data_IF_638063826619
#
_entry.id   IF_638063826619
#
_cell.length_a   1.000
_cell.length_b   1.000
_cell.length_c   1.000
_cell.angle_alpha   90.00
_cell.angle_beta   90.00
_cell.angle_gamma   90.00
#
_symmetry.space_group_name_H-M   'P 1'
#
loop_
_entity.id
_entity.type
_entity.pdbx_description
1 polymer ?
#
# COMPACT_ATOMS: atom_id res chain seq x y z
N UNK A 1 -17.69 -9.09 28.43
CA UNK A 1 -17.93 -8.11 27.09
C UNK A 1 -18.72 -8.58 25.83
N UNK A 2 -19.81 -8.55 25.43
CA UNK A 2 -20.54 -8.74 24.23
C UNK A 2 -20.42 -8.29 23.35
N UNK A 3 -19.31 -8.60 22.59
CA UNK A 3 -19.04 -8.04 20.94
C UNK A 3 -19.67 -7.97 20.06
N UNK A 4 -21.35 -8.59 20.22
CA UNK A 4 -22.54 -8.36 19.41
C UNK A 4 -22.93 -6.95 19.56
N UNK A 5 -23.09 -5.83 19.64
CA UNK A 5 -22.99 -4.68 20.03
C UNK A 5 -22.46 -3.94 19.19
N UNK A 6 -20.74 -3.97 18.85
CA UNK A 6 -20.02 -2.57 18.22
C UNK A 6 -20.21 -3.21 16.59
N UNK A 7 -20.37 -4.18 16.45
CA UNK A 7 -20.86 -4.38 15.10
C UNK A 7 -22.32 -4.80 14.65
N UNK A 8 -23.01 -4.53 15.21
CA UNK A 8 -24.68 -4.76 14.93
C UNK A 8 -24.43 -3.75 14.40
N UNK A 9 -25.25 -3.84 12.57
CA UNK A 9 -25.70 -2.88 11.51
C UNK A 9 -26.04 -1.82 12.63
N UNK A 10 -26.14 -0.80 11.80
CA UNK A 10 -26.55 0.92 12.12
C UNK A 10 -27.80 -0.09 11.97
N UNK A 11 -28.93 0.02 12.90
CA UNK A 11 -30.77 0.19 12.31
C UNK A 11 -31.02 0.98 11.75
N UNK A 12 -30.34 2.08 11.73
CA UNK A 12 -30.90 3.52 10.65
C UNK A 12 -31.39 3.08 9.40
N UNK A 13 -32.57 3.49 8.81
CA UNK A 13 -33.29 3.11 7.76
C UNK A 13 -32.73 3.37 6.81
N UNK A 14 -31.73 4.35 6.87
CA UNK A 14 -30.67 4.11 5.44
C UNK A 14 -29.05 2.90 5.43
N UNK A 15 -29.27 2.49 6.56
CA UNK A 15 -28.62 0.99 6.33
C UNK A 15 -29.50 0.13 6.32
N UNK A 16 -30.68 0.13 6.37
CA UNK A 16 -31.17 -1.24 6.34
C UNK A 16 -31.63 -1.16 4.35
N UNK A 17 -32.21 -0.30 3.68
CA UNK A 17 -32.16 0.52 2.73
C UNK A 17 -30.95 -0.78 1.97
N UNK A 18 -29.84 0.04 1.97
CA UNK A 18 -28.03 -0.39 2.14
C UNK A 18 -28.14 -1.51 1.67
N UNK A 19 -29.03 -2.81 2.53
CA UNK A 19 -28.95 -3.95 2.79
C UNK A 19 -29.78 -4.59 1.46
N UNK A 20 -30.85 -3.98 1.23
CA UNK A 20 -31.61 -4.15 0.26
C UNK A 20 -31.24 -4.49 -1.41
N UNK A 21 -30.39 -3.12 -1.73
CA UNK A 21 -29.66 -2.78 -2.97
C UNK A 21 -28.55 -3.42 -3.31
N UNK A 22 -28.87 -4.20 -4.33
CA UNK A 22 -27.35 -4.84 -4.86
C UNK A 22 -26.83 -3.97 -6.16
N UNK A 23 -26.93 -2.20 -6.06
CA UNK A 23 -26.33 -1.99 -6.71
C UNK A 23 -24.98 -1.23 -6.22
N UNK A 24 -23.78 -1.73 -6.95
CA UNK A 24 -22.52 -0.84 -6.83
C UNK A 24 -22.59 0.46 -6.56
N UNK A 25 -22.43 1.15 -5.36
CA UNK A 25 -22.21 2.45 -4.94
C UNK A 25 -21.08 3.44 -5.47
N UNK A 26 -20.48 2.92 -6.74
CA UNK A 26 -18.94 3.85 -6.75
C UNK A 26 -19.45 4.32 -8.33
N UNK A 27 -20.18 5.42 -7.92
CA UNK A 27 -20.22 6.42 -9.34
C UNK A 27 -18.49 7.50 -9.46
N UNK A 28 -17.93 7.52 -10.16
CA UNK A 28 -17.08 8.93 -10.48
C UNK A 28 -15.67 8.09 -10.04
N UNK A 29 -14.56 7.73 -11.03
CA UNK A 29 -13.52 7.43 -11.37
C UNK A 29 -13.03 6.30 -11.21
N UNK A 30 -12.35 6.56 -12.78
CA UNK A 30 -12.05 5.01 -13.75
C UNK A 30 -11.76 4.10 -13.10
N UNK A 31 -11.53 3.08 -11.80
CA UNK A 31 -11.50 2.30 -11.34
C UNK A 31 -12.46 1.48 -10.28
N UNK A 32 -13.14 0.33 -11.02
CA UNK A 32 -14.32 -0.39 -10.82
C UNK A 32 -13.86 -1.59 -10.16
N UNK A 33 -13.88 -1.11 -8.69
CA UNK A 33 -14.26 -1.90 -7.77
C UNK A 33 -14.75 -3.15 -8.11
N UNK A 34 -14.50 -4.28 -9.05
CA UNK A 34 -15.60 -5.31 -9.04
C UNK A 34 -16.19 -6.09 -7.98
N UNK A 35 -17.34 -5.88 -7.12
CA UNK A 35 -17.52 -6.73 -6.09
C UNK A 35 -16.72 -8.34 -6.43
N UNK A 36 -16.89 -9.12 -5.54
CA UNK A 36 -16.47 -10.03 -5.55
C UNK A 36 -17.11 -11.28 -6.02
N UNK A 37 -17.23 -11.73 -7.63
CA UNK A 37 -18.42 -12.60 -8.34
C UNK A 37 -19.29 -13.86 -7.66
N UNK A 38 -18.72 -14.05 -6.05
CA UNK A 38 -19.46 -15.02 -5.03
C UNK A 38 -19.30 -14.26 -3.83
N UNK A 39 -20.97 -14.05 -3.00
CA UNK A 39 -20.89 -14.20 -2.08
C UNK A 39 -19.64 -14.15 -0.83
N UNK A 40 -19.16 -13.39 0.06
CA UNK A 40 -18.15 -13.61 0.87
C UNK A 40 -18.59 -14.90 1.82
N UNK A 41 -18.25 -15.96 1.77
CA UNK A 41 -18.49 -16.57 2.85
C UNK A 41 -17.26 -18.01 3.22
N UNK A 42 -16.82 -17.37 4.81
CA UNK A 42 -15.64 -18.18 5.78
C UNK A 42 -15.95 -19.25 6.16
N UNK A 43 -17.75 -19.77 6.33
CA UNK A 43 -18.07 -20.33 7.07
C UNK A 43 -17.15 -21.70 7.31
N UNK A 44 -17.08 -22.48 5.96
CA UNK A 44 -16.63 -23.51 5.75
C UNK A 44 -15.10 -24.09 6.33
N UNK A 45 -14.37 -23.08 6.34
CA UNK A 45 -12.70 -22.86 6.48
C UNK A 45 -13.13 -22.91 8.39
N UNK A 46 -13.95 -22.02 8.93
CA UNK A 46 -13.81 -21.81 9.96
C UNK A 46 -14.83 -22.63 10.57
N UNK A 47 -15.26 -23.52 10.15
CA UNK A 47 -15.96 -24.77 10.59
C UNK A 47 -14.73 -25.46 10.80
N UNK A 48 -13.95 -26.00 10.09
CA UNK A 48 -12.42 -26.50 10.71
C UNK A 48 -11.62 -25.88 11.62
N UNK A 49 -11.66 -25.07 12.09
CA UNK A 49 -10.65 -24.77 13.18
C UNK A 49 -11.47 -25.01 14.50
N UNK A 50 -12.69 -24.72 14.43
CA UNK A 50 -13.37 -24.97 15.33
C UNK A 50 -14.10 -26.31 15.94
N UNK A 51 -13.61 -27.39 14.87
CA UNK A 51 -13.79 -28.95 14.89
C UNK A 51 -12.66 -29.35 15.70
N UNK A 52 -11.42 -28.75 15.27
CA UNK A 52 -10.07 -28.69 15.81
C UNK A 52 -9.83 -27.94 17.17
N UNK A 53 -10.67 -27.05 17.62
CA UNK A 53 -11.06 -26.21 18.33
C UNK A 53 -11.04 -26.94 20.00
N UNK A 54 -12.56 -27.96 19.50
CA UNK A 54 -13.30 -28.97 20.10
C UNK A 54 -12.68 -30.25 20.49
N UNK A 55 -11.84 -30.71 19.33
CA UNK A 55 -10.79 -32.03 19.14
C UNK A 55 -10.03 -31.68 20.30
N UNK A 56 -9.09 -30.40 20.26
CA UNK A 56 -8.10 -30.39 21.22
C UNK A 56 -8.17 -29.67 22.75
N UNK A 57 -9.83 -29.54 23.18
CA UNK A 57 -10.78 -29.41 24.28
C UNK A 57 -10.11 -27.63 25.20
N UNK A 58 -8.93 -27.28 24.23
CA UNK A 58 -8.41 -25.73 25.06
C UNK A 58 -8.10 -25.04 23.86
N UNK A 59 -7.77 -23.50 23.92
CA UNK A 59 -7.28 -22.72 23.04
C UNK A 59 -6.34 -22.21 23.98
N UNK A 60 -5.21 -21.14 23.18
CA UNK A 60 -4.29 -20.18 24.24
C UNK A 60 -3.93 -19.76 22.80
N UNK A 61 -3.38 -18.25 23.16
CA UNK A 61 -3.39 -17.36 22.18
C UNK A 61 -2.29 -18.32 21.09
N UNK A 62 -1.01 -18.41 22.10
CA UNK A 62 0.10 -19.17 21.20
C UNK A 62 0.09 -20.42 20.00
N UNK A 63 -1.16 -21.14 20.06
CA UNK A 63 -2.20 -21.88 19.19
C UNK A 63 -2.20 -21.51 18.36
N UNK A 64 -2.68 -20.22 17.64
CA UNK A 64 -3.12 -19.61 16.63
C UNK A 64 -1.88 -19.69 14.91
N UNK A 65 -0.84 -19.37 15.63
CA UNK A 65 0.29 -19.98 14.96
C UNK A 65 0.58 -21.10 14.63
N UNK A 66 0.58 -21.74 15.76
CA UNK A 66 1.29 -23.24 15.79
C UNK A 66 -0.05 -23.88 14.82
N UNK A 67 -1.22 -24.46 14.93
CA UNK A 67 -1.77 -25.21 14.66
C UNK A 67 -2.22 -25.14 12.90
N UNK A 68 -2.70 -25.75 11.90
CA UNK A 68 -2.87 -25.54 10.40
C UNK A 68 -4.19 -24.89 10.28
N UNK A 69 -4.86 -25.66 11.20
CA UNK A 69 -6.47 -25.43 10.73
C UNK A 69 -6.48 -23.76 11.29
N UNK A 70 -5.92 -23.43 12.33
CA UNK A 70 -6.14 -21.64 12.46
C UNK A 70 -5.68 -20.67 11.37
N UNK A 71 -4.43 -21.39 11.38
CA UNK A 71 -3.55 -20.27 9.87
C UNK A 71 -4.26 -20.55 8.94
N UNK A 72 -4.85 -22.05 8.04
CA UNK A 72 -5.85 -21.76 6.97
C UNK A 72 -6.83 -21.10 7.39
N UNK A 73 -7.64 -20.87 8.52
CA UNK A 73 -8.45 -19.59 9.00
C UNK A 73 -8.16 -17.63 8.55
N UNK A 74 -6.71 -17.62 9.01
CA UNK A 74 -5.97 -16.71 9.00
C UNK A 74 -5.84 -16.50 7.38
N UNK A 75 -5.33 -17.24 6.90
CA UNK A 75 -4.69 -17.13 4.95
C UNK A 75 -5.80 -16.82 4.52
N UNK A 76 -7.03 -17.88 4.41
CA UNK A 76 -8.35 -17.35 4.10
C UNK A 76 -8.98 -15.80 4.07
N UNK A 77 -9.13 -15.84 5.30
CA UNK A 77 -9.52 -14.15 5.62
C UNK A 77 -8.48 -13.66 4.66
N UNK A 78 -7.15 -13.07 5.22
CA UNK A 78 -6.57 -12.27 4.67
C UNK A 78 -6.46 -12.15 2.98
N UNK A 79 -6.72 -13.13 2.40
CA UNK A 79 -7.07 -13.77 1.01
C UNK A 79 -8.21 -12.85 0.20
N UNK A 80 -9.65 -12.85 1.07
CA UNK A 80 -10.54 -12.56 1.18
C UNK A 80 -10.26 -10.52 1.15
N UNK A 81 -9.57 -10.19 2.28
CA UNK A 81 -9.49 -8.61 2.49
C UNK A 81 -8.53 -8.26 1.21
N UNK A 82 -7.72 -9.10 1.03
CA UNK A 82 -6.16 -8.47 -0.24
C UNK A 82 -6.92 -8.29 -1.42
N UNK A 83 -8.33 -8.82 -2.04
CA UNK A 83 -8.86 -8.82 -2.80
C UNK A 83 -9.58 -7.18 -2.73
N UNK A 84 -10.13 -6.63 -1.68
CA UNK A 84 -9.72 -5.15 -1.76
C UNK A 84 -8.81 -3.94 -1.73
N UNK A 85 -7.93 -4.36 -2.18
CA UNK A 85 -6.39 -3.81 -2.03
C UNK A 85 -6.17 -3.42 -3.35
N UNK A 86 -6.51 -1.96 -4.18
CA UNK A 86 -6.58 -1.69 -5.37
C UNK A 86 -5.26 -2.04 -6.27
N UNK A 87 -5.48 -2.31 -7.56
CA UNK A 87 -3.63 -2.11 -8.03
C UNK A 87 -3.36 -1.17 -8.47
N UNK A 88 -3.81 -0.18 -8.12
CA UNK A 88 -2.90 1.54 -8.69
C UNK A 88 -2.43 1.90 -6.87
N UNK A 89 -2.81 0.73 -6.32
CA UNK A 89 -1.85 1.43 -5.03
C UNK A 89 -0.73 1.31 -5.20
N UNK A 90 0.56 2.55 -4.94
CA UNK A 90 1.97 2.23 -5.06
C UNK A 90 2.49 1.19 -4.42
N UNK A 91 3.75 0.13 -4.50
CA UNK A 91 3.89 -0.63 -4.30
C UNK A 91 4.40 -0.57 -2.84
N UNK A 92 4.82 0.23 -2.72
CA UNK A 92 6.02 0.77 -1.48
C UNK A 92 4.37 0.21 -0.15
N UNK A 93 3.27 1.44 -0.64
CA UNK A 93 2.27 1.24 0.34
C UNK A 93 1.28 0.01 0.45
N UNK A 94 1.45 -0.62 -0.83
CA UNK A 94 0.76 -2.02 -0.86
C UNK A 94 1.65 -3.14 -0.04
N UNK A 95 2.54 -3.22 0.19
CA UNK A 95 3.45 -4.01 0.96
C UNK A 95 2.54 -3.95 2.95
N UNK A 96 2.47 -2.27 3.22
CA UNK A 96 1.98 -2.11 4.33
C UNK A 96 0.81 -2.61 5.11
N UNK A 97 -0.05 -2.80 3.43
CA UNK A 97 -1.58 -2.81 3.38
C UNK A 97 -1.93 -4.38 3.59
N UNK A 98 -0.71 -5.17 3.03
CA UNK A 98 -1.23 -6.08 2.99
C UNK A 98 -0.98 -7.32 4.34
N UNK A 99 -0.08 -6.46 4.89
CA UNK A 99 0.50 -6.81 6.33
C UNK A 99 -0.12 -6.69 7.52
N UNK A 100 -1.36 -5.31 7.11
CA UNK A 100 -2.60 -4.76 8.46
C UNK A 100 -3.46 -6.08 7.67
N UNK A 101 -3.48 -6.00 6.49
CA UNK A 101 -5.22 -7.52 6.56
C UNK A 101 -4.23 -8.57 7.26
N UNK A 102 -2.97 -9.02 6.68
CA UNK A 102 -2.63 -10.08 7.35
C UNK A 102 -2.81 -10.21 9.25
N UNK A 103 -2.56 -9.02 9.90
CA UNK A 103 -2.79 -8.72 11.20
C UNK A 103 -3.97 -8.79 11.43
N UNK A 104 -5.00 -8.36 11.06
CA UNK A 104 -6.25 -7.95 11.08
C UNK A 104 -6.80 -9.55 11.16
N UNK A 105 -6.73 -10.30 10.22
CA UNK A 105 -7.20 -11.52 10.19
C UNK A 105 -6.60 -12.40 10.85
N UNK A 106 -5.57 -12.50 11.28
CA UNK A 106 -4.89 -13.28 12.73
C UNK A 106 -5.89 -12.72 13.88
N UNK A 107 -5.78 -11.52 14.03
CA UNK A 107 -6.38 -10.73 15.46
C UNK A 107 -8.31 -11.51 15.51
N UNK A 108 -8.46 -11.26 13.90
CA UNK A 108 -10.06 -11.37 14.07
C UNK A 108 -10.92 -13.22 14.45
N UNK A 109 -9.59 -14.43 13.89
CA UNK A 109 -9.82 -15.17 14.10
C UNK A 109 -9.28 -15.40 15.59
N UNK A 110 -8.27 -15.15 16.14
CA UNK A 110 -8.04 -15.14 17.77
C UNK A 110 -9.01 -14.61 18.06
N UNK A 111 -10.21 -13.56 17.90
CA UNK A 111 -11.21 -13.48 18.87
C UNK A 111 -12.54 -14.53 18.47
N UNK A 112 -12.81 -14.97 17.31
CA UNK A 112 -13.56 -16.05 17.20
C UNK A 112 -13.10 -17.30 17.75
N UNK A 113 -11.70 -17.53 18.26
CA UNK A 113 -11.56 -18.54 18.65
C UNK A 113 -11.79 -18.94 19.85
N UNK A 114 -11.02 -17.43 20.74
CA UNK A 114 -11.05 -17.13 22.11
C UNK A 114 -12.71 -17.53 22.87
N UNK A 115 -13.63 -16.61 21.69
CA UNK A 115 -15.30 -17.18 22.06
C UNK A 115 -16.34 -18.28 21.87
N UNK A 116 -15.11 -18.77 20.79
CA UNK A 116 -16.01 -20.43 20.62
C UNK A 116 -15.31 -21.12 21.54
N UNK A 117 -14.14 -21.09 22.28
CA UNK A 117 -13.30 -21.42 23.66
C UNK A 117 -14.25 -21.35 24.54
N UNK A 118 -15.73 -20.08 25.00
CA UNK A 118 -16.43 -20.16 25.86
C UNK A 118 -17.27 -21.30 25.84
N UNK A 119 -17.56 -21.59 24.89
CA UNK A 119 -18.51 -22.75 24.80
C UNK A 119 -18.26 -24.38 24.55
N UNK A 120 -17.05 -24.30 25.10
CA UNK A 120 -16.29 -25.76 24.79
C UNK A 120 -17.15 -26.68 26.19
N UNK A 121 -16.79 -25.86 27.31
CA UNK A 121 -17.82 -26.35 28.11
C UNK A 121 -19.13 -26.63 28.96
N UNK A 122 -19.78 -27.36 29.46
CA UNK A 122 -20.87 -26.86 30.35
C UNK A 122 -20.87 -26.56 31.50
N UNK A 123 -21.78 -26.30 31.98
CA UNK A 123 -21.81 -25.77 33.30
C UNK A 123 -21.16 -26.38 34.59
N UNK A 124 -20.81 -27.35 34.46
CA UNK A 124 -20.16 -28.59 35.11
C UNK A 124 -18.81 -28.50 35.13
N UNK A 125 -18.28 -28.17 34.17
CA UNK A 125 -16.90 -27.80 33.57
C UNK A 125 -16.53 -29.24 32.24
N UNK A 126 -17.21 -29.51 32.23
CA UNK A 126 -17.12 -30.88 31.48
C UNK A 126 -16.72 -30.48 29.34
N UNK A 127 -16.02 -30.59 28.66
CA UNK A 127 -16.46 -30.62 27.49
C UNK A 127 -17.52 -31.24 26.58
N UNK A 128 -18.40 -30.12 26.20
CA UNK A 128 -19.71 -30.67 25.33
C UNK A 128 -19.51 -31.71 24.28
N UNK A 129 -20.49 -32.01 24.22
CA UNK A 129 -19.85 -32.93 23.27
C UNK A 129 -20.49 -32.46 21.91
N UNK A 130 -19.84 -32.63 21.03
CA UNK A 130 -19.30 -32.09 19.27
C UNK A 130 -20.59 -31.73 19.25
N UNK A 131 -22.02 -32.24 19.02
CA UNK A 131 -23.00 -31.66 18.57
C UNK A 131 -23.98 -30.27 19.17
N UNK A 132 -23.46 -30.57 20.36
CA UNK A 132 -23.96 -29.40 21.19
C UNK A 132 -22.81 -28.40 20.69
N UNK A 133 -21.42 -28.49 21.01
CA UNK A 133 -20.40 -27.22 20.61
C UNK A 133 -21.05 -27.17 19.17
N UNK A 134 -20.96 -27.38 18.21
CA UNK A 134 -21.52 -27.20 16.91
C UNK A 134 -22.76 -26.38 17.08
N UNK A 135 -23.70 -26.95 17.52
CA UNK A 135 -25.25 -25.65 17.16
C UNK A 135 -24.58 -24.24 18.26
N UNK A 136 -23.73 -24.78 19.29
CA UNK A 136 -23.42 -23.20 20.30
C UNK A 136 -22.57 -22.25 19.24
N UNK A 137 -21.80 -22.84 18.72
CA UNK A 137 -20.91 -21.85 17.42
C UNK A 137 -21.31 -21.50 16.03
N UNK A 138 -22.72 -22.40 15.74
CA UNK A 138 -22.83 -21.90 14.48
C UNK A 138 -23.27 -20.52 14.14
N UNK A 139 -24.30 -19.97 15.29
CA UNK A 139 -24.74 -18.36 15.34
C UNK A 139 -23.28 -17.61 15.22
N UNK A 140 -21.90 -18.24 15.81
CA UNK A 140 -21.00 -17.65 16.37
C UNK A 140 -20.56 -17.27 14.77
N UNK A 141 -20.25 -18.52 14.22
CA UNK A 141 -19.79 -18.86 12.81
C UNK A 141 -20.33 -18.01 11.72
N UNK A 142 -21.50 -17.87 11.48
CA UNK A 142 -22.07 -17.21 10.57
C UNK A 142 -22.29 -15.53 10.52
N UNK A 143 -22.03 -15.01 12.14
CA UNK A 143 -21.44 -14.24 12.07
C UNK A 143 -20.61 -13.25 11.90
N UNK A 144 -19.44 -13.86 12.15
CA UNK A 144 -17.75 -13.82 12.19
C UNK A 144 -17.73 -13.70 10.63
N UNK A 145 -18.46 -14.63 10.16
CA UNK A 145 -17.42 -14.90 8.63
C UNK A 145 -18.50 -15.23 7.16
N UNK A 146 -19.63 -14.11 7.49
CA UNK A 146 -20.73 -14.28 7.03
C UNK A 146 -20.57 -12.19 7.30
N UNK A 147 -21.52 -12.16 7.91
CA UNK A 147 -21.90 -10.73 8.36
C UNK A 147 -20.76 -9.78 8.83
N UNK A 148 -20.11 -10.18 9.82
CA UNK A 148 -19.13 -9.05 9.49
C UNK A 148 -17.98 -9.12 8.49
N UNK A 149 -17.71 -10.40 7.78
CA UNK A 149 -16.83 -10.37 6.56
C UNK A 149 -17.39 -9.30 5.74
N UNK A 150 -18.85 -9.40 5.60
CA UNK A 150 -19.39 -8.02 4.67
C UNK A 150 -18.89 -7.11 4.46
N UNK A 151 -19.32 -6.22 5.90
CA UNK A 151 -18.99 -4.66 6.50
C UNK A 151 -17.67 -4.83 6.54
N UNK A 152 -17.07 -5.75 7.33
CA UNK A 152 -15.38 -5.40 7.27
C UNK A 152 -14.75 -5.45 5.55
N UNK A 153 -15.04 -6.33 4.55
CA UNK A 153 -14.35 -6.48 3.10
C UNK A 153 -14.87 -5.05 2.55
N UNK A 154 -16.43 -4.25 2.78
CA UNK A 154 -16.80 -2.95 2.36
C UNK A 154 -16.06 -1.82 2.77
N UNK A 155 -15.53 -1.83 4.18
CA UNK A 155 -14.79 -0.93 4.57
C UNK A 155 -13.44 -0.86 4.42
N UNK A 156 -12.81 -2.41 4.26
CA UNK A 156 -11.45 -2.69 3.69
C UNK A 156 -11.60 -2.33 2.00
N UNK A 157 -12.47 -2.22 0.42
CA UNK A 157 -12.09 -1.63 -0.07
C UNK A 157 -12.15 0.07 -0.27
N UNK A 158 -12.87 0.75 0.77
CA UNK A 158 -13.05 2.09 0.84
C UNK A 158 -11.62 2.57 1.59
N UNK A 159 -11.24 2.15 2.32
CA UNK A 159 -10.17 1.88 3.12
C UNK A 159 -8.66 2.22 2.36
N UNK A 160 -8.82 1.09 1.82
CA UNK A 160 -7.20 0.55 0.29
C UNK A 160 -7.38 1.86 -0.16
N UNK A 161 -8.89 2.07 -0.88
CA UNK A 161 -8.62 3.46 -2.12
C UNK A 161 -8.35 4.64 -1.36
N UNK A 162 -8.56 5.13 0.35
CA UNK A 162 -8.25 6.20 0.72
C UNK A 162 -7.29 6.03 0.88
N UNK A 163 -6.26 4.86 1.36
CA UNK A 163 -4.38 5.37 0.88
C UNK A 163 -4.12 5.26 -0.05
N UNK A 164 -4.53 4.16 -0.77
CA UNK A 164 -4.02 4.53 -2.33
C UNK A 164 -4.07 6.37 -2.90
N UNK A 165 -5.15 6.58 -2.60
CA UNK A 165 -5.56 8.25 -2.76
C UNK A 165 -4.43 9.30 -2.34
N UNK A 166 -4.33 8.45 -0.78
CA UNK A 166 -3.38 9.90 -0.09
C UNK A 166 -1.64 9.82 -0.56
N UNK A 167 -1.77 8.58 -0.86
CA UNK A 167 0.15 8.11 -1.41
C UNK A 167 0.24 9.00 -2.56
N UNK A 168 -0.71 9.13 -3.68
CA UNK A 168 -0.83 9.86 -5.14
C UNK A 168 -0.89 10.98 -4.79
N UNK A 169 -1.13 11.49 -3.90
CA UNK A 169 -1.18 13.51 -3.74
C UNK A 169 -0.31 14.05 -3.53
N UNK A 170 -0.02 15.21 -4.60
CA UNK A 170 0.96 15.86 -4.65
C UNK A 170 1.19 16.75 -3.51
N UNK A 171 2.62 16.59 -3.13
CA UNK A 171 4.19 17.30 -2.57
C UNK A 171 3.41 18.78 -2.46
N UNK A 172 2.90 19.73 -2.99
CA UNK A 172 2.93 21.30 -3.04
C UNK A 172 1.98 21.60 -2.01
N UNK A 173 2.20 21.42 -1.18
CA UNK A 173 0.68 22.11 0.33
C UNK A 173 0.40 23.19 0.15
N UNK A 174 1.17 24.23 -0.66
CA UNK A 174 0.90 25.69 -0.94
C UNK A 174 -0.19 25.99 -2.25
N UNK A 175 0.04 25.19 -3.22
CA UNK A 175 -1.11 25.01 -4.79
C UNK A 175 -2.33 24.01 -4.20
N UNK A 176 -2.07 22.73 -3.33
CA UNK A 176 -3.26 21.83 -3.45
C UNK A 176 -3.58 21.33 -1.78
N UNK A 177 -4.86 21.45 -2.21
CA UNK A 177 -5.24 21.17 -0.58
C UNK A 177 -6.61 20.06 -0.88
N UNK A 178 -6.98 19.86 0.80
CA UNK A 178 -7.97 18.66 0.21
C UNK A 178 -9.39 19.09 0.52
N UNK A 179 -10.12 18.93 -0.12
CA UNK A 179 -11.92 18.69 0.15
C UNK A 179 -12.34 17.31 0.36
N UNK A 180 -13.25 17.78 1.59
CA UNK A 180 -14.12 16.42 1.79
C UNK A 180 -15.20 15.89 0.72
N UNK A 181 -15.76 15.30 0.49
CA UNK A 181 -16.78 14.63 -0.72
C UNK A 181 -17.59 13.64 0.13
N UNK A 182 -18.83 13.53 -0.04
CA UNK A 182 -19.65 12.78 0.36
C UNK A 182 -20.11 12.39 -0.65
N UNK A 183 -21.23 10.81 -0.87
CA UNK A 183 -21.62 10.68 -2.21
C UNK A 183 -22.70 11.23 -2.56
N UNK A 184 -23.50 12.26 -2.23
CA UNK A 184 -24.18 13.15 -2.35
C UNK A 184 -25.70 12.64 -2.63
N UNK A 185 -26.04 11.49 -1.70
CA UNK A 185 -27.23 10.52 -2.00
C UNK A 185 -27.80 10.73 -0.70
N UNK A 186 -29.18 10.05 -0.67
CA UNK A 186 -30.16 10.05 0.30
C UNK A 186 -29.31 8.80 1.52
N UNK A 187 -28.31 8.06 0.77
CA UNK A 187 -28.06 7.19 2.05
C UNK A 187 -27.03 8.05 2.80
N UNK A 188 -26.80 9.16 1.99
CA UNK A 188 -24.92 9.66 2.79
C UNK A 188 -25.73 10.33 4.64
N UNK A 189 -24.92 9.83 5.86
CA UNK A 189 -25.81 9.99 6.93
C UNK A 189 -25.49 11.57 7.25
N UNK A 190 -26.50 11.86 8.21
CA UNK A 190 -26.47 13.32 8.34
C UNK A 190 -25.43 14.13 9.26
N UNK A 191 -24.72 12.91 9.78
CA UNK A 191 -23.34 13.45 10.69
C UNK A 191 -22.07 13.75 9.61
N UNK A 192 -22.12 12.34 8.53
CA UNK A 192 -21.43 12.96 7.37
C UNK A 192 -21.65 14.17 6.29
N UNK A 193 -22.79 14.21 5.85
CA UNK A 193 -23.00 15.22 5.24
C UNK A 193 -22.75 16.76 5.50
N UNK A 194 -22.67 16.85 6.99
CA UNK A 194 -21.99 18.11 7.42
C UNK A 194 -20.28 18.07 7.73
N UNK A 195 -19.79 17.17 6.67
CA UNK A 195 -18.41 17.29 6.03
C UNK A 195 -18.23 17.76 5.08
N UNK A 196 -19.52 17.34 4.08
CA UNK A 196 -19.01 17.62 2.69
C UNK A 196 -18.56 19.32 2.46
N UNK A 197 -17.76 19.83 1.94
CA UNK A 197 -16.92 20.91 1.47
C UNK A 197 -16.41 21.40 2.21
N UNK A 198 -15.55 20.50 3.41
CA UNK A 198 -14.32 21.07 4.27
C UNK A 198 -13.00 20.73 3.67
N UNK A 199 -12.71 22.22 3.33
CA UNK A 199 -11.21 22.22 2.21
C UNK A 199 -10.01 23.03 2.78
N UNK A 200 -9.10 21.90 3.28
CA UNK A 200 -7.99 22.26 4.53
C UNK A 200 -6.75 21.78 3.75
N UNK A 201 -5.62 22.45 4.03
CA UNK A 201 -4.48 21.76 3.82
C UNK A 201 -4.22 20.87 3.89
N UNK A 202 -3.29 20.04 2.48
CA UNK A 202 -3.32 18.27 3.07
C UNK A 202 -2.56 18.04 5.03
N UNK A 203 -1.52 19.29 5.04
CA UNK A 203 -0.67 19.03 6.77
C UNK A 203 -1.79 19.64 7.40
N UNK A 204 -2.97 19.73 7.36
CA UNK A 204 -4.02 20.05 8.59
C UNK A 204 -4.39 19.08 9.81
N UNK A 205 -4.49 18.64 10.95
CA UNK A 205 -4.78 17.99 11.83
C UNK A 205 -6.00 16.96 11.56
N UNK A 206 -6.73 18.09 10.84
CA UNK A 206 -7.91 17.69 10.67
C UNK A 206 -8.01 16.26 10.12
N UNK A 207 -6.71 16.02 8.63
CA UNK A 207 -6.88 15.07 8.12
C UNK A 207 -6.19 13.50 8.60
N UNK A 208 -5.43 13.83 9.95
CA UNK A 208 -5.01 12.92 10.85
C UNK A 208 -6.03 12.06 11.46
N UNK A 209 -7.13 12.57 11.69
CA UNK A 209 -8.01 12.09 12.54
C UNK A 209 -9.80 11.36 11.52
N UNK A 210 -9.83 12.49 10.67
CA UNK A 210 -10.98 12.58 9.98
C UNK A 210 -11.20 12.31 8.71
N UNK A 211 -9.68 12.01 7.77
CA UNK A 211 -9.94 11.80 6.77
C UNK A 211 -10.80 10.20 6.14
N UNK A 212 -11.71 10.12 5.12
CA UNK A 212 -12.49 9.07 4.96
C UNK A 212 -11.70 7.27 5.00
N UNK A 213 -12.22 6.54 5.17
CA UNK A 213 -13.98 6.13 5.32
C UNK A 213 -14.09 6.23 6.92
N UNK A 214 -14.95 7.20 7.69
CA UNK A 214 -15.49 7.43 8.91
C UNK A 214 -16.26 6.26 9.79
N UNK A 215 -16.47 5.46 9.47
CA UNK A 215 -17.41 4.62 9.86
C UNK A 215 -17.61 3.45 8.63
N UNK A 216 -18.24 2.22 9.42
CA UNK A 216 -18.83 1.11 8.27
C UNK A 216 -19.25 1.66 7.14
N UNK A 217 -19.80 1.18 6.18
CA UNK A 217 -20.05 1.51 4.73
C UNK A 217 -20.11 2.86 4.70
N UNK A 218 -19.16 3.84 5.16
CA UNK A 218 -18.83 5.07 4.89
C UNK A 218 -18.65 5.02 3.31
N UNK A 219 -19.23 5.82 2.34
CA UNK A 219 -18.73 6.23 0.63
C UNK A 219 -18.03 7.31 0.62
N UNK A 220 -17.64 8.25 1.37
CA UNK A 220 -16.79 9.40 1.36
C UNK A 220 -15.45 9.58 1.23
N UNK A 221 -15.20 10.48 0.36
CA UNK A 221 -13.48 10.83 -0.30
C UNK A 221 -13.11 11.62 0.26
N UNK A 222 -11.89 12.06 0.08
CA UNK A 222 -11.02 13.28 -0.06
C UNK A 222 -10.80 13.71 -0.99
N UNK A 223 -10.75 14.93 -1.81
CA UNK A 223 -10.15 14.82 -3.51
C UNK A 223 -9.08 16.07 -3.40
N UNK A 224 -8.27 15.80 -3.90
CA UNK A 224 -7.34 17.09 -4.27
C UNK A 224 -7.99 18.10 -5.25
N UNK A 225 -7.70 19.74 -4.51
CA UNK A 225 -8.41 21.15 -5.13
C UNK A 225 -7.22 22.21 -5.15
N UNK A 226 -7.31 22.78 -5.86
CA UNK A 226 -6.46 24.36 -6.62
C UNK A 226 -6.59 25.18 -5.17
N UNK A 227 -5.84 25.28 -4.14
CA UNK A 227 -6.12 26.46 -3.27
C UNK A 227 -6.40 27.68 -3.69
N UNK A 228 -5.92 28.35 -5.31
CA UNK A 228 -6.08 29.37 -5.26
C UNK A 228 -7.89 29.69 -5.76
N UNK A 229 -8.69 28.56 -5.76
CA UNK A 229 -10.02 28.32 -6.21
C UNK A 229 -10.98 27.79 -5.36
N UNK A 230 -11.21 27.36 -4.27
CA UNK A 230 -11.23 27.16 -2.44
C UNK A 230 -11.39 27.64 -1.77
N UNK A 231 -12.22 28.27 -1.18
CA UNK A 231 -12.10 28.98 0.52
C UNK A 231 -11.83 28.00 1.22
N UNK A 232 -10.80 28.06 2.26
CA UNK A 232 -10.64 27.38 3.63
C UNK A 232 -11.43 27.42 4.22
N UNK A 233 -11.93 26.36 4.73
CA UNK A 233 -12.66 26.42 6.12
C UNK A 233 -12.04 26.45 7.24
N UNK A 234 -13.03 26.86 8.15
CA UNK A 234 -12.62 27.22 9.47
C UNK A 234 -11.78 25.92 10.08
N UNK A 235 -10.74 25.81 10.47
CA UNK A 235 -10.11 24.58 11.27
C UNK A 235 -10.83 23.78 12.81
N UNK A 236 -11.58 24.66 13.36
CA UNK A 236 -11.89 24.24 14.45
C UNK A 236 -13.36 23.97 14.64
N UNK A 237 -14.15 24.57 13.60
CA UNK A 237 -15.34 24.21 13.08
C UNK A 237 -15.07 22.86 12.12
N UNK A 238 -14.48 22.88 11.39
CA UNK A 238 -14.20 21.10 10.50
C UNK A 238 -13.94 20.09 12.00
N UNK A 239 -12.51 20.18 12.78
CA UNK A 239 -12.89 19.61 13.62
C UNK A 239 -13.70 19.10 14.58
N UNK A 240 -14.81 19.90 15.18
CA UNK A 240 -16.17 19.57 15.37
C UNK A 240 -16.85 18.71 14.81
N UNK A 241 -16.97 19.22 13.56
CA UNK A 241 -17.87 18.31 13.04
C UNK A 241 -17.19 17.18 12.73
N UNK A 242 -16.24 16.59 12.55
CA UNK A 242 -15.22 15.56 12.33
C UNK A 242 -15.75 14.83 13.91
N UNK A 243 -15.15 15.28 14.73
CA UNK A 243 -15.64 14.81 16.35
C UNK A 243 -17.20 14.31 16.17
N UNK A 244 -18.40 15.19 16.10
CA UNK A 244 -19.88 14.51 15.63
C UNK A 244 -20.01 13.43 14.89
N UNK A 245 -19.63 13.72 13.49
CA UNK A 245 -19.13 12.53 12.74
C UNK A 245 -19.16 11.63 13.47
N UNK A 246 -17.89 10.93 13.98
CA UNK A 246 -17.32 10.08 14.60
C UNK A 246 -17.88 10.04 15.82
N UNK A 247 -18.84 10.41 16.44
CA UNK A 247 -19.56 10.10 17.46
C UNK A 247 -20.79 9.39 18.06
N UNK A 248 -20.63 7.85 18.39
CA UNK A 248 -21.96 7.42 18.92
C UNK A 248 -21.76 6.45 20.06
N UNK A 249 -22.03 7.47 21.12
CA UNK A 249 -22.51 6.87 22.39
C UNK A 249 -23.02 5.21 22.49
N UNK A 250 -22.66 3.92 22.66
CA UNK A 250 -22.81 3.08 22.95
C UNK A 250 -23.59 2.91 24.50
N UNK A 251 -24.76 1.47 24.65
CA UNK A 251 -25.56 1.46 25.97
C UNK A 251 -24.32 1.66 27.30
N UNK A 252 -23.17 1.10 26.90
CA UNK A 252 -21.88 1.44 27.61
C UNK A 252 -20.87 2.60 28.13
N UNK A 253 -21.63 3.88 27.71
CA UNK A 253 -20.94 4.75 27.29
C UNK A 253 -19.90 5.11 26.48
N UNK A 254 -19.40 4.46 26.04
CA UNK A 254 -18.44 4.35 25.03
C UNK A 254 -18.80 5.06 23.75
N UNK A 255 -17.75 5.51 23.11
CA UNK A 255 -18.40 5.67 21.72
C UNK A 255 -17.42 4.75 20.77
N UNK A 256 -18.79 4.51 19.85
CA UNK A 256 -18.53 3.28 19.18
C UNK A 256 -17.92 3.47 17.64
N UNK A 257 -17.55 4.67 17.39
CA UNK A 257 -17.30 5.47 15.91
C UNK A 257 -15.22 5.88 16.55
N UNK A 258 -15.24 6.04 17.49
CA UNK A 258 -14.30 6.63 17.73
C UNK A 258 -12.34 6.16 17.07
N UNK A 259 -13.04 4.57 16.99
CA UNK A 259 -12.22 3.58 16.23
C UNK A 259 -11.75 4.31 14.58
N UNK A 260 -12.46 5.02 14.07
CA UNK A 260 -12.43 5.33 12.86
C UNK A 260 -11.76 6.86 12.60
N UNK A 261 -11.17 7.13 13.52
CA UNK A 261 -10.66 8.40 13.58
C UNK A 261 -8.88 8.24 13.73
N UNK A 262 -8.73 7.70 12.04
CA UNK A 262 -7.62 7.92 11.86
C UNK A 262 -7.65 7.70 10.03
N UNK A 263 -5.92 8.01 9.81
CA UNK A 263 -6.08 8.61 8.28
C UNK A 263 -5.25 6.90 7.64
N UNK A 264 -5.66 6.36 7.12
CA UNK A 264 -5.27 4.79 6.21
C UNK A 264 -4.18 5.40 5.54
N UNK A 265 -3.88 6.59 4.92
CA UNK A 265 -2.68 6.21 4.63
C UNK A 265 -1.39 6.90 4.71
N UNK A 266 -1.62 8.28 6.12
CA UNK A 266 -0.62 8.11 6.81
C UNK A 266 -0.24 7.07 7.85
N UNK A 267 -1.01 6.13 8.42
CA UNK A 267 -1.26 5.25 8.97
C UNK A 267 -0.67 4.10 8.54
N UNK A 268 -0.76 3.89 6.83
CA UNK A 268 -0.29 2.17 6.00
C UNK A 268 -1.50 1.37 6.06
N UNK A 269 -2.58 1.66 6.75
CA UNK A 269 -3.47 0.66 7.33
C UNK A 269 -4.98 0.66 6.28
N UNK A 270 -5.24 -0.46 6.26
CA UNK A 270 -6.66 -0.90 5.97
C UNK A 270 -7.76 -1.12 7.00
N UNK A 271 -7.29 -1.44 8.24
CA UNK A 271 -8.04 -1.52 9.33
C UNK A 271 -7.92 -0.53 10.76
N UNK A 272 -8.68 0.09 11.33
CA UNK A 272 -8.33 0.85 12.21
C UNK A 272 -7.59 0.53 13.58
N UNK A 273 -6.36 0.83 13.71
CA UNK A 273 -5.41 0.45 14.99
C UNK A 273 -6.35 0.15 16.05
N UNK A 274 -7.46 0.68 17.18
CA UNK A 274 -7.85 0.31 17.40
C UNK A 274 -9.14 -0.21 18.00
N UNK A 275 -8.97 -1.21 16.67
CA UNK A 275 -10.38 -2.23 16.57
C UNK A 275 -10.73 -2.42 18.00
N UNK A 276 -12.07 -3.56 17.61
CA UNK A 276 -12.66 -4.23 18.73
C UNK A 276 -11.74 -5.59 18.77
N UNK A 277 -11.07 -6.08 17.91
CA UNK A 277 -10.37 -7.46 18.07
C UNK A 277 -8.85 -6.69 18.96
N UNK A 278 -8.41 -6.12 18.41
CA UNK A 278 -6.89 -5.64 19.85
C UNK A 278 -7.50 -5.23 20.83
N UNK A 279 -8.69 -5.02 21.11
CA UNK A 279 -9.19 -5.55 22.72
C UNK A 279 -9.46 -6.64 23.36
N UNK A 280 -9.15 -7.40 22.89
CA UNK A 280 -9.21 -9.07 23.19
C UNK A 280 -7.78 -9.66 23.99
N UNK A 281 -8.78 -10.25 25.10
CA UNK A 281 -6.81 -10.82 25.68
C UNK A 281 -6.24 -12.10 25.19
N UNK A 282 -5.06 -11.50 24.86
CA UNK A 282 -4.46 -12.16 24.09
C UNK A 282 -3.86 -11.83 23.18
N UNK A 283 -4.64 -10.70 22.29
CA UNK A 283 -4.69 -10.16 21.19
C UNK A 283 -2.80 -9.63 21.19
N UNK A 284 -2.42 -9.22 22.28
CA UNK A 284 -0.86 -8.54 21.72
C UNK A 284 0.08 -9.63 21.41
N UNK A 285 -0.17 -10.57 21.77
CA UNK A 285 0.35 -11.94 22.10
C UNK A 285 0.51 -12.49 20.41
N UNK A 286 -0.87 -12.37 19.91
CA UNK A 286 -1.34 -13.05 18.52
C UNK A 286 -0.49 -11.74 17.65
N UNK A 287 -0.49 -10.65 17.93
CA UNK A 287 -0.20 -9.55 17.16
C UNK A 287 1.60 -9.83 16.91
N UNK A 288 2.39 -9.92 17.96
CA UNK A 288 3.73 -10.30 17.96
C UNK A 288 3.85 -11.85 16.97
N UNK A 289 3.41 -13.07 17.34
CA UNK A 289 3.34 -14.18 16.63
C UNK A 289 2.99 -14.04 15.40
N UNK A 290 2.05 -13.16 14.60
CA UNK A 290 1.92 -13.21 13.08
C UNK A 290 2.70 -12.38 12.41
N UNK A 291 3.33 -10.91 13.10
CA UNK A 291 4.88 -10.09 12.67
C UNK A 291 5.70 -11.49 12.00
N UNK A 292 6.11 -12.15 13.35
CA UNK A 292 7.46 -13.41 13.05
C UNK A 292 7.08 -14.16 11.88
N UNK A 293 5.55 -14.78 11.83
CA UNK A 293 5.26 -15.43 10.57
C UNK A 293 5.13 -14.72 9.51
N UNK A 294 4.65 -13.84 9.27
CA UNK A 294 5.02 -13.09 8.04
C UNK A 294 5.68 -12.80 7.55
N UNK A 295 7.29 -12.72 8.73
CA UNK A 295 8.50 -12.53 7.74
C UNK A 295 9.10 -13.92 7.62
N UNK A 296 9.00 -14.81 8.14
CA UNK A 296 9.36 -16.38 7.30
C UNK A 296 8.48 -16.85 6.63
N UNK A 297 7.19 -16.90 6.21
CA UNK A 297 6.40 -17.27 5.48
C UNK A 297 6.55 -17.14 3.68
N UNK A 298 6.61 -15.78 3.60
CA UNK A 298 6.48 -15.09 2.24
C UNK A 298 5.21 -14.80 2.13
N UNK A 299 4.21 -14.88 3.33
CA UNK A 299 3.13 -15.05 2.59
C UNK A 299 2.62 -13.16 2.80
N UNK A 300 3.10 -12.54 3.33
CA UNK A 300 3.40 -11.19 3.73
C UNK A 300 4.49 -10.49 2.65
N UNK A 301 4.27 -9.31 1.99
CA UNK A 301 5.40 -8.82 1.40
C UNK A 301 6.43 -8.12 2.70
N UNK A 302 7.49 -7.82 2.10
CA UNK A 302 8.54 -7.36 3.13
C UNK A 302 8.49 -5.62 2.63
N UNK A 303 8.30 -5.00 3.94
CA UNK A 303 7.86 -3.60 3.85
C UNK A 303 8.90 -2.86 3.48
N UNK A 304 9.33 -1.70 2.45
CA UNK A 304 10.37 -0.73 1.87
C UNK A 304 11.41 -0.50 3.20
N UNK A 305 10.33 0.02 4.73
CA UNK A 305 11.70 0.00 5.69
C UNK A 305 12.19 -1.24 6.12
N UNK A 306 11.42 -2.06 6.19
CA UNK A 306 12.05 -3.34 6.64
C UNK A 306 13.34 -4.17 5.53
N UNK A 307 13.52 -3.64 4.19
CA UNK A 307 14.09 -3.58 3.41
C UNK A 307 15.31 -3.03 3.57
N UNK A 308 14.93 -1.21 3.48
CA UNK A 308 15.68 -0.36 3.65
C UNK A 308 16.82 -0.41 4.85
N UNK A 309 16.53 -0.67 6.46
CA UNK A 309 16.93 -1.02 7.71
C UNK A 309 18.21 -1.62 7.55
N UNK A 310 18.11 -2.77 6.18
CA UNK A 310 19.30 -3.48 6.31
C UNK A 310 20.31 -3.30 5.86
N UNK A 311 21.89 -3.97 6.04
CA UNK A 311 23.26 -3.53 5.47
C UNK A 311 22.75 -3.52 4.36
N UNK A 312 23.19 -2.63 3.24
CA UNK A 312 23.46 -2.12 1.78
C UNK A 312 23.14 -3.82 1.04
N UNK A 313 24.11 -4.44 1.26
CA UNK A 313 24.59 -5.75 0.71
C UNK A 313 23.20 -6.48 0.55
N UNK A 314 22.34 -6.54 1.82
CA UNK A 314 21.39 -7.22 1.77
C UNK A 314 19.72 -7.19 0.89
N UNK A 315 20.28 -5.98 0.78
CA UNK A 315 18.94 -5.18 -0.21
C UNK A 315 19.04 -5.71 -1.56
N UNK A 316 20.24 -6.38 -1.74
CA UNK A 316 20.64 -6.91 -3.88
C UNK A 316 20.18 -7.96 -3.64
N UNK A 317 19.37 -8.75 -5.07
CA UNK A 317 20.00 -10.02 -5.29
C UNK A 317 20.71 -9.86 -6.36
N UNK A 318 20.88 -11.08 -6.61
CA UNK A 318 22.04 -11.12 -7.65
C UNK A 318 21.52 -11.80 -8.77
N UNK A 319 21.11 -11.01 -9.85
CA UNK A 319 19.75 -11.90 -10.88
C UNK A 319 20.49 -12.26 -12.38
N UNK A 320 21.73 -11.89 -12.58
CA UNK A 320 22.64 -12.14 -13.92
C UNK A 320 24.37 -11.90 -13.00
N UNK A 321 24.97 -13.49 -13.68
CA UNK A 321 26.06 -13.30 -13.64
C UNK A 321 27.06 -14.01 -14.68
N UNK A 322 28.20 -13.07 -15.04
CA UNK A 322 28.82 -13.59 -16.14
C UNK A 322 30.09 -14.20 -15.59
N UNK A 323 31.57 -15.67 -17.13
CA UNK A 323 32.05 -16.06 -16.53
C UNK A 323 33.74 -14.97 -16.64
N UNK A 324 33.45 -13.66 -16.75
CA UNK A 324 34.44 -13.00 -16.57
C UNK A 324 34.08 -11.87 -15.12
N UNK A 325 32.94 -12.67 -14.22
CA UNK A 325 32.97 -11.81 -13.47
C UNK A 325 32.44 -10.51 -13.10
N UNK A 326 31.15 -9.98 -14.40
CA UNK A 326 30.57 -8.93 -14.45
C UNK A 326 29.00 -9.86 -13.27
N UNK A 327 28.37 -8.96 -12.93
CA UNK A 327 27.06 -9.07 -12.23
C UNK A 327 26.23 -8.01 -12.53
N UNK A 328 24.86 -8.19 -12.43
CA UNK A 328 23.54 -7.60 -12.15
C UNK A 328 23.17 -7.88 -10.85
N UNK A 329 23.09 -6.95 -10.46
CA UNK A 329 22.46 -6.98 -9.00
C UNK A 329 21.29 -6.04 -8.62
N UNK A 330 20.10 -6.88 -8.30
CA UNK A 330 18.65 -5.62 -8.37
C UNK A 330 18.30 -5.32 -6.98
N UNK A 331 18.28 -4.13 -6.41
CA UNK A 331 17.62 -3.82 -5.10
C UNK A 331 16.08 -4.76 -4.92
N UNK A 332 15.60 -5.23 -4.23
CA UNK A 332 14.48 -5.84 -3.77
C UNK A 332 13.54 -5.31 -3.98
N UNK A 333 13.49 -3.77 -3.69
CA UNK A 333 12.11 -2.81 -3.84
C UNK A 333 12.07 -2.70 -5.47
N UNK A 334 12.89 -3.01 -6.33
CA UNK A 334 12.38 -2.62 -7.78
C UNK A 334 11.40 -3.19 -8.01
N UNK A 335 10.51 -2.25 -8.88
CA UNK A 335 9.32 -2.83 -9.56
C UNK A 335 9.86 -2.85 -10.88
N UNK A 336 9.14 -4.29 -10.82
CA UNK A 336 9.81 -5.20 -12.57
C UNK A 336 8.34 -4.88 -13.51
N UNK A 337 7.61 -4.51 -12.86
CA UNK A 337 6.27 -3.62 -13.89
C UNK A 337 6.25 -2.36 -14.43
N UNK A 338 7.57 -1.98 -13.92
CA UNK A 338 7.42 -0.39 -14.55
C UNK A 338 7.92 -0.85 -16.31
N UNK A 339 7.06 0.39 -16.48
CA UNK A 339 7.49 0.35 -18.31
C UNK A 339 8.90 0.61 -18.68
N UNK A 340 9.91 1.04 -18.59
CA UNK A 340 11.45 0.90 -18.70
C UNK A 340 12.14 0.07 -18.23
N UNK A 341 11.56 -1.23 -17.12
CA UNK A 341 12.49 -2.07 -16.49
C UNK A 341 13.44 -2.78 -17.69
N UNK A 342 12.56 -3.19 -18.06
CA UNK A 342 13.48 -4.19 -19.61
C UNK A 342 14.45 -3.79 -20.16
N UNK A 343 14.70 -1.77 -20.14
CA UNK A 343 15.82 -1.72 -20.81
C UNK A 343 16.76 -0.84 -20.11
N UNK A 344 16.20 -0.70 -18.49
CA UNK A 344 17.01 -0.75 -17.46
C UNK A 344 18.03 -2.38 -17.24
N UNK A 345 17.02 -3.22 -17.54
CA UNK A 345 18.03 -4.44 -17.26
C UNK A 345 19.07 -5.11 -18.53
N UNK A 346 18.31 -4.76 -19.62
CA UNK A 346 19.11 -4.92 -20.54
C UNK A 346 20.40 -4.60 -20.80
N UNK A 347 20.36 -3.03 -20.31
CA UNK A 347 21.43 -1.92 -20.06
C UNK A 347 22.73 -2.15 -19.10
N UNK A 348 21.95 -3.28 -17.89
CA UNK A 348 22.42 -3.59 -16.82
C UNK A 348 23.18 -5.10 -17.07
N UNK A 349 22.81 -6.15 -17.97
CA UNK A 349 23.33 -7.25 -18.42
C UNK A 349 24.62 -6.90 -19.52
N UNK A 350 24.52 -5.87 -20.57
CA UNK A 350 25.28 -5.34 -21.12
C UNK A 350 26.60 -4.97 -20.86
N UNK A 351 26.61 -3.72 -19.61
CA UNK A 351 27.57 -3.30 -18.43
C UNK A 351 27.95 -4.63 -17.75
N UNK A 352 27.37 -6.25 -17.24
CA UNK A 352 28.05 -7.03 -16.58
C UNK A 352 28.56 -7.92 -17.87
N UNK A 353 28.39 -7.94 -19.14
CA UNK A 353 29.33 -8.75 -20.25
C UNK A 353 30.55 -7.83 -20.60
N UNK A 354 30.96 -6.49 -19.92
CA UNK A 354 31.87 -6.11 -19.96
C UNK A 354 32.75 -6.32 -18.51
N UNK A 355 32.47 -7.13 -17.88
CA UNK A 355 32.85 -7.37 -16.84
C UNK A 355 32.26 -6.29 -15.08
N UNK A 356 31.36 -6.25 -15.56
CA UNK A 356 31.45 -5.00 -14.54
C UNK A 356 30.14 -5.42 -13.21
N UNK A 357 30.71 -4.52 -12.64
CA UNK A 357 28.86 -4.55 -11.45
C UNK A 357 27.93 -3.85 -12.05
N UNK A 358 26.85 -4.07 -12.32
CA UNK A 358 25.69 -3.17 -12.18
C UNK A 358 24.54 -3.73 -11.39
N UNK A 359 24.19 -2.28 -10.59
CA UNK A 359 23.19 -2.30 -9.85
C UNK A 359 21.95 -2.04 -10.15
N UNK A 360 20.73 -2.10 -10.29
CA UNK A 360 19.54 -1.93 -10.71
C UNK A 360 19.03 -1.67 -9.47
N UNK A 361 18.48 -0.39 -9.31
CA UNK A 361 17.76 0.57 -8.23
C UNK A 361 16.83 1.33 -8.03
N UNK A 362 16.41 0.96 -6.65
CA UNK A 362 14.41 1.70 -6.66
C UNK A 362 14.20 2.76 -7.04
N UNK A 363 12.76 3.17 -7.08
CA UNK A 363 12.77 4.53 -6.82
C UNK A 363 11.95 4.74 -5.13
N UNK A 364 12.61 5.54 -4.75
CA UNK A 364 12.24 6.02 -3.28
C UNK A 364 11.45 7.34 -3.18
N UNK A 365 10.46 7.58 -3.22
CA UNK A 365 9.18 8.14 -3.63
C UNK A 365 8.61 8.99 -2.05
N UNK A 366 8.93 8.04 -1.28
CA UNK A 366 8.06 8.90 -0.12
C UNK A 366 8.87 9.10 1.28
N UNK A 367 8.71 10.67 1.66
CA UNK A 367 9.59 11.65 2.12
C UNK A 367 10.23 10.93 3.27
N UNK A 368 9.36 9.96 4.22
CA UNK A 368 9.70 9.60 5.31
C UNK A 368 10.48 8.38 5.16
N UNK A 369 10.92 7.61 4.08
CA UNK A 369 11.98 7.21 2.99
C UNK A 369 13.15 7.70 2.89
N UNK A 370 13.21 8.80 2.97
CA UNK A 370 14.89 9.44 2.77
C UNK A 370 15.96 9.69 3.61
N UNK A 371 15.59 9.44 4.84
CA UNK A 371 16.32 8.57 5.74
C UNK A 371 17.03 7.83 5.08
N UNK A 372 16.80 6.93 4.19
CA UNK A 372 17.70 5.66 3.87
C UNK A 372 18.26 6.06 2.28
N UNK A 373 18.00 7.26 1.50
CA UNK A 373 18.58 7.23 0.84
C UNK A 373 20.30 7.58 0.35
N UNK A 374 20.90 7.63 1.73
CA UNK A 374 22.28 7.67 1.61
C UNK A 374 22.53 6.14 1.62
N UNK A 375 22.25 5.30 2.18
CA UNK A 375 22.23 3.47 2.43
C UNK A 375 22.07 2.99 1.07
N UNK A 376 21.26 3.35 0.20
CA UNK A 376 20.83 3.13 -1.58
C UNK A 376 21.37 3.98 -2.08
N UNK A 377 21.59 4.90 -2.30
CA UNK A 377 22.45 5.88 -3.15
C UNK A 377 23.73 6.62 -2.41
N UNK A 378 24.58 5.86 -2.40
CA UNK A 378 25.26 6.51 -1.16
C UNK A 378 26.16 7.40 -2.82
N UNK A 379 26.82 8.98 -1.47
CA UNK A 379 27.22 9.71 -2.51
C UNK A 379 26.57 10.32 -3.43
N UNK A 380 25.33 10.42 -3.64
CA UNK A 380 24.36 10.61 -4.74
C UNK A 380 23.57 12.14 -3.91
N UNK A 381 24.14 13.38 -4.13
CA UNK A 381 23.36 14.38 -3.37
C UNK A 381 22.08 15.23 -3.86
N UNK A 382 21.22 14.29 -5.11
CA UNK A 382 20.41 15.27 -5.45
C UNK A 382 19.40 14.50 -4.75
N UNK A 383 17.97 14.64 -4.73
CA UNK A 383 16.82 14.23 -4.14
C UNK A 383 15.81 13.60 -5.63
N UNK A 384 16.59 12.67 -6.55
CA UNK A 384 16.20 11.88 -7.42
C UNK A 384 16.73 10.45 -7.26
N UNK A 385 16.08 9.78 -8.52
CA UNK A 385 16.17 8.51 -8.34
C UNK A 385 16.64 7.68 -9.43
N UNK A 386 17.60 7.55 -9.27
CA UNK A 386 18.57 6.98 -10.68
C UNK A 386 18.03 5.35 -10.89
N UNK A 387 18.58 5.08 -12.29
CA UNK A 387 18.26 4.01 -12.91
C UNK A 387 19.06 2.81 -12.43
N UNK A 388 20.40 3.14 -12.38
CA UNK A 388 21.56 2.28 -12.69
C UNK A 388 22.54 2.97 -11.85
N UNK A 389 23.72 2.11 -11.07
CA UNK A 389 25.12 2.42 -10.81
C UNK A 389 25.74 1.39 -11.23
N UNK A 390 26.63 1.60 -11.72
CA UNK A 390 27.58 0.98 -12.13
C UNK A 390 29.31 1.10 -12.03
N UNK A 391 29.87 0.20 -10.99
CA UNK A 391 31.22 0.76 -10.78
C UNK A 391 31.09 2.05 -10.04
N UNK A 392 30.54 2.27 -8.92
CA UNK A 392 30.11 3.26 -8.40
C UNK A 392 29.36 4.45 -8.72
N UNK A 393 29.59 4.57 -10.51
CA UNK A 393 29.08 5.78 -11.48
C UNK A 393 27.25 5.83 -11.59
N UNK A 394 26.68 6.64 -11.41
CA UNK A 394 25.07 7.13 -11.47
C UNK A 394 24.58 7.09 -12.97
N UNK A 395 23.90 6.44 -13.26
CA UNK A 395 23.50 6.22 -14.81
C UNK A 395 21.67 6.35 -14.75
N UNK A 396 21.15 7.33 -15.87
CA UNK A 396 19.66 7.36 -16.00
C UNK A 396 19.44 6.98 -17.53
N UNK A 397 18.11 6.34 -17.72
CA UNK A 397 17.93 5.92 -19.02
C UNK A 397 17.07 6.51 -19.30
N UNK A 398 16.65 7.13 -20.32
CA UNK A 398 15.67 8.66 -21.23
C UNK A 398 15.10 7.87 -22.44
N UNK A 399 14.23 7.57 -22.57
CA UNK A 399 13.35 7.07 -23.72
C UNK A 399 13.83 8.36 -24.55
N UNK A 400 14.20 8.35 -25.97
CA UNK A 400 14.26 9.51 -27.18
C UNK A 400 12.93 8.85 -28.08
N UNK A 401 11.89 10.22 -28.20
CA UNK A 401 11.11 10.03 -29.44
C UNK A 401 11.54 10.65 -30.84
N UNK A 402 12.74 11.10 -31.02
CA UNK A 402 13.01 11.74 -32.01
C UNK A 402 14.96 12.08 -31.93
N UNK A 403 15.38 12.29 -32.55
CA UNK A 403 16.60 12.80 -32.65
C UNK A 403 16.99 14.26 -32.22
N UNK A 404 16.10 15.23 -32.36
CA UNK A 404 15.64 16.32 -31.72
C UNK A 404 15.49 16.44 -30.16
N UNK A 405 15.54 15.50 -29.63
CA UNK A 405 14.81 15.31 -28.75
C UNK A 405 16.34 15.04 -27.41
N UNK A 406 17.14 14.06 -28.35
CA UNK A 406 18.32 13.76 -27.33
C UNK A 406 19.52 14.60 -26.34
N UNK A 407 19.78 16.29 -27.06
CA UNK A 407 20.09 16.82 -25.98
C UNK A 407 19.90 17.09 -25.25
N UNK A 408 18.33 17.29 -24.95
CA UNK A 408 17.43 17.30 -23.51
C UNK A 408 17.17 16.57 -22.86
N UNK A 409 17.41 15.25 -23.90
CA UNK A 409 17.14 14.11 -22.40
C UNK A 409 18.38 14.09 -21.59
N UNK A 410 19.76 14.29 -22.60
CA UNK A 410 20.64 13.75 -21.51
C UNK A 410 21.36 15.12 -20.88
N UNK A 411 21.09 16.40 -21.33
CA UNK A 411 21.30 17.39 -20.18
C UNK A 411 20.49 16.72 -18.79
N UNK A 412 18.93 16.35 -19.20
CA UNK A 412 17.98 16.26 -17.83
C UNK A 412 18.44 14.76 -17.26
N UNK A 413 19.42 13.88 -17.88
CA UNK A 413 19.93 13.04 -16.76
C UNK A 413 21.05 13.10 -16.29
N UNK A 414 21.98 14.70 -17.00
CA UNK A 414 23.02 15.35 -16.35
C UNK A 414 22.46 16.20 -15.16
N UNK A 415 21.71 16.59 -14.93
CA UNK A 415 20.69 17.55 -13.88
C UNK A 415 20.24 16.78 -12.82
N UNK A 416 20.13 15.42 -13.12
CA UNK A 416 19.93 14.44 -12.37
C UNK A 416 21.18 14.13 -11.17
N UNK A 417 22.58 14.52 -11.88
CA UNK A 417 23.46 13.29 -11.50
C UNK A 417 24.07 12.40 -12.11
N UNK A 418 23.44 11.75 -13.24
CA UNK A 418 23.49 10.53 -13.96
C UNK A 418 24.20 11.17 -15.21
N UNK A 419 25.19 9.47 -16.12
CA UNK A 419 25.26 9.73 -16.95
C UNK A 419 24.29 9.30 -17.83
N UNK A 420 24.06 9.84 -19.21
CA UNK A 420 22.48 9.21 -20.10
C UNK A 420 23.17 8.24 -20.53
N UNK A 421 21.75 7.02 -20.65
CA UNK A 421 21.55 5.97 -21.72
C UNK A 421 20.72 6.86 -22.34
N UNK A 422 20.47 6.88 -23.73
CA UNK A 422 19.83 7.48 -24.18
C UNK A 422 18.93 5.79 -25.40
N UNK A 423 17.59 5.88 -24.85
CA UNK A 423 16.67 4.40 -25.49
C UNK A 423 16.23 4.99 -26.55
N UNK A 424 16.56 4.00 -27.95
CA UNK A 424 15.61 4.60 -29.10
C UNK A 424 16.07 2.95 -30.44
N UNK A 425 14.45 2.36 -30.64
CA UNK A 425 15.08 1.10 -31.41
C UNK A 425 14.36 1.65 -33.04
N UNK A 426 13.83 2.66 -33.44
CA UNK A 426 13.32 3.65 -34.28
C UNK A 426 14.14 3.73 -35.12
N UNK A 427 14.94 4.68 -34.55
CA UNK A 427 15.54 5.60 -35.56
C UNK A 427 17.47 4.56 -35.88
N UNK A 428 18.03 5.62 -37.03
CA UNK A 428 19.02 4.93 -37.15
C UNK A 428 20.30 5.31 -36.04
N UNK A 429 20.91 4.03 -35.82
CA UNK A 429 21.84 4.13 -34.84
C UNK A 429 23.18 5.05 -35.44
N UNK A 430 23.47 5.47 -36.33
CA UNK A 430 24.47 6.50 -36.77
C UNK A 430 24.30 7.73 -36.69
N UNK A 431 22.79 7.75 -36.98
CA UNK A 431 22.08 9.78 -37.05
C UNK A 431 22.03 9.47 -35.24
N UNK A 432 21.64 8.57 -34.25
CA UNK A 432 21.69 8.96 -32.69
C UNK A 432 22.76 9.47 -32.24
N UNK A 433 23.83 8.34 -33.46
CA UNK A 433 25.34 8.69 -32.76
C UNK A 433 25.92 9.80 -33.38
N UNK A 434 25.20 10.42 -34.21
CA UNK A 434 25.41 11.95 -34.89
C UNK A 434 24.94 13.15 -34.04
N UNK A 435 23.79 12.65 -33.76
CA UNK A 435 22.60 13.36 -32.50
C UNK A 435 23.40 13.79 -30.81
N UNK A 436 24.28 12.65 -30.65
CA UNK A 436 24.97 13.16 -29.56
C UNK A 436 26.03 13.85 -29.53
N UNK A 437 26.95 14.07 -30.69
CA UNK A 437 27.94 15.47 -30.61
C UNK A 437 27.09 16.55 -30.70
N UNK A 438 26.19 16.71 -30.40
CA UNK A 438 25.55 18.52 -30.16
C UNK A 438 25.30 18.14 -28.58
N UNK A 439 25.71 17.21 -27.80
CA UNK A 439 25.72 17.17 -26.34
C UNK A 439 26.57 17.75 -25.70
N UNK A 440 27.77 17.40 -26.43
CA UNK A 440 28.86 17.78 -26.11
C UNK A 440 29.48 19.03 -26.71
N UNK A 441 28.86 19.70 -27.73
CA UNK A 441 29.04 20.93 -28.10
C UNK A 441 29.27 21.99 -27.01
N UNK A 442 30.31 23.15 -27.59
CA UNK A 442 30.74 24.16 -26.23
C UNK A 442 29.72 24.91 -26.11
N UNK A 443 28.58 24.99 -26.89
CA UNK A 443 27.37 26.02 -26.77
C UNK A 443 26.41 25.21 -26.22
N UNK A 444 26.45 23.99 -25.47
CA UNK A 444 25.09 23.98 -24.89
C UNK A 444 25.47 23.91 -23.47
N UNK A 445 25.18 25.36 -22.72
CA UNK A 445 25.76 25.86 -21.41
C UNK A 445 24.42 26.45 -20.94
N UNK A 446 24.33 26.47 -19.99
CA UNK A 446 22.89 26.86 -18.78
C UNK A 446 23.58 28.36 -19.38
N UNK A 447 22.57 29.49 -18.31
CA UNK A 447 22.49 30.59 -18.55
C UNK A 447 23.57 31.12 -17.47
N UNK A 448 24.28 30.59 -16.64
CA UNK A 448 25.55 30.86 -15.94
C UNK A 448 26.65 30.33 -16.90
N UNK A 449 26.79 30.17 -17.83
CA UNK A 449 28.10 29.55 -18.80
C UNK A 449 28.35 28.51 -18.69
N UNK A 450 27.87 27.70 -17.73
CA UNK A 450 27.63 26.20 -17.41
C UNK A 450 27.50 24.76 -18.27
N UNK A 451 28.25 23.95 -18.88
CA UNK A 451 28.31 23.11 -19.39
C UNK A 451 27.15 22.27 -18.84
N UNK A 452 25.89 21.99 -19.83
CA UNK A 452 24.68 21.53 -19.26
C UNK A 452 25.01 20.22 -18.86
N UNK A 453 25.96 19.23 -19.66
CA UNK A 453 26.07 18.24 -19.98
C UNK A 453 28.01 17.87 -19.37
N UNK A 454 28.16 17.59 -18.27
CA UNK A 454 29.04 17.40 -17.54
C UNK A 454 30.02 16.78 -17.41
N UNK A 455 29.55 15.26 -17.80
CA UNK A 455 30.68 14.06 -18.34
C UNK A 455 30.74 14.17 -19.94
N UNK A 456 31.96 13.02 -20.23
CA UNK A 456 32.44 12.79 -21.43
C UNK A 456 31.94 11.75 -21.86
N UNK A 457 31.01 11.20 -21.86
CA UNK A 457 30.53 10.01 -21.94
C UNK A 457 28.94 10.14 -21.95
N UNK A 458 28.29 9.35 -23.41
CA UNK A 458 27.07 9.11 -23.14
C UNK A 458 26.69 7.36 -23.97
N UNK A 459 25.82 6.67 -23.35
CA UNK A 459 25.25 5.71 -23.79
C UNK A 459 24.24 5.92 -24.83
N UNK A 460 24.39 4.97 -25.79
CA UNK A 460 23.06 4.92 -26.29
C UNK A 460 22.47 3.25 -26.43
N UNK A 461 21.59 2.76 -25.88
CA UNK A 461 20.43 1.57 -25.63
C UNK A 461 19.82 1.63 -26.95
N UNK A 462 20.32 0.60 -28.00
CA UNK A 462 19.85 0.52 -29.36
C UNK A 462 19.65 -1.29 -29.69
N UNK A 463 18.33 -1.65 -29.95
CA UNK A 463 17.95 -3.19 -30.36
C UNK A 463 18.80 -3.97 -29.45
N UNK A 464 18.72 -3.88 -27.92
CA UNK A 464 19.23 -4.55 -26.84
C UNK A 464 20.74 -4.51 -27.43
N UNK A 465 21.59 -3.46 -27.84
CA UNK A 465 23.20 -3.22 -28.03
C UNK A 465 23.49 -1.83 -27.55
N UNK A 466 24.36 -2.02 -26.82
CA UNK A 466 24.91 -0.70 -25.52
C UNK A 466 26.05 0.19 -26.87
N UNK A 467 25.85 0.96 -27.02
CA UNK A 467 27.19 1.77 -27.20
C UNK A 467 27.40 2.50 -27.04
N UNK A 468 29.01 2.64 -26.60
CA UNK A 468 29.49 4.12 -26.32
C UNK A 468 30.11 5.22 -27.29
N UNK A 469 29.77 6.29 -26.34
CA UNK A 469 29.87 7.31 -27.68
C UNK A 469 30.72 8.63 -26.42
N UNK A 470 31.78 8.64 -26.54
CA UNK A 470 32.76 9.35 -25.91
C UNK A 470 32.94 11.12 -26.48
N UNK A 471 33.05 11.95 -25.56
CA UNK A 471 33.55 13.63 -25.91
C UNK A 471 35.23 13.12 -27.08
N UNK A 472 34.82 13.76 -28.06
CA UNK A 472 35.87 13.70 -29.11
C UNK A 472 36.59 15.12 -28.94
#
# INVERSE_FOLDING_TARGET
MNLQNQYAPCDCEACQEARLSNTSPFGGGEGEVVPPKKPLDLTKVAKKAFDYLHKKGTYKPEDLTKYKAYRDLITATAEVFNTAIPHEVPEEMRAYLERDVFVFSGIKTHTQLTEARSKLKDEQGNVRPYYQFEREILKLNNTYNRNYLEAEYQFAVQSAQSAANWANLQEDTSRYWLEYRTAGDERVRQSHAALAGICLPKDDAFWTEYYPPNGWRCRCTAVEVLARENTKSNPETAKKAGEEATTQIGKSGKNKLEMFRFNPGQEKKVFPPNNTYTKVVGATVVVTALAEIAKKSGQVRTTFEEVLSQPRQEQFITIYETDNGGKVLEHRLVQRERQDYQSILTAAKRFAEEGKIAEILPEINQRELNRYRETVFPDYALNKNPDLRIDEVYYDIKEIESLKTITRNANRAASQGSIAILQNDNEDINDIKSGTKKVFHKNNINQEGIHNYPYDVIYILHKEKLYRCNKG
#
